data_IF_220949562726
#
_entry.id   IF_220949562726
#
_cell.length_a   1.000
_cell.length_b   1.000
_cell.length_c   1.000
_cell.angle_alpha   90.00
_cell.angle_beta   90.00
_cell.angle_gamma   90.00
#
_symmetry.space_group_name_H-M   'P 1'
#
loop_
_entity.id
_entity.type
_entity.pdbx_description
1 polymer ?
#
# COMPACT_ATOMS: atom_id res chain seq x y z
N UNK A 1 15.13 -0.32 -14.51
CA UNK A 1 14.37 0.63 -14.56
C UNK A 1 14.04 1.68 -13.08
N UNK A 2 14.51 2.98 -13.31
CA UNK A 2 14.09 3.53 -11.89
C UNK A 2 12.77 3.74 -11.62
N UNK A 3 12.43 3.39 -10.71
CA UNK A 3 10.81 3.39 -10.27
C UNK A 3 9.96 4.60 -10.07
N UNK A 4 10.82 5.73 -10.18
CA UNK A 4 9.91 6.80 -11.11
C UNK A 4 9.72 6.95 -12.53
N UNK A 5 9.96 6.04 -13.22
CA UNK A 5 10.09 5.86 -14.43
C UNK A 5 8.68 5.33 -15.29
N UNK A 6 8.30 4.23 -14.14
CA UNK A 6 7.30 3.29 -14.73
C UNK A 6 5.79 3.78 -13.99
N UNK A 7 4.03 3.80 -14.21
CA UNK A 7 3.36 3.60 -12.98
C UNK A 7 3.20 2.58 -12.56
N UNK A 8 3.05 2.54 -11.04
CA UNK A 8 3.32 1.22 -10.17
C UNK A 8 2.10 1.91 -8.81
N UNK A 9 0.79 1.44 -8.96
CA UNK A 9 -0.08 2.42 -8.11
C UNK A 9 -1.02 0.90 -7.99
N UNK A 10 -1.72 0.73 -6.50
CA UNK A 10 -2.52 0.04 -6.16
C UNK A 10 -3.26 0.67 -5.28
N UNK A 11 -4.81 -0.08 -4.88
CA UNK A 11 -5.70 0.23 -3.89
C UNK A 11 -5.34 -1.14 -3.12
N UNK A 12 -4.57 -0.85 -1.72
CA UNK A 12 -4.97 -2.23 -0.89
C UNK A 12 -5.96 -2.32 0.29
N UNK A 13 -6.49 -3.46 0.32
CA UNK A 13 -7.57 -4.15 1.08
C UNK A 13 -6.62 -4.36 2.56
N UNK A 14 -7.41 -4.57 3.96
CA UNK A 14 -6.42 -4.86 5.05
C UNK A 14 -7.61 -5.41 5.26
N UNK A 15 -7.74 -6.65 5.88
CA UNK A 15 -8.90 -7.51 7.04
C UNK A 15 -7.68 -7.32 8.19
N UNK A 16 -8.19 -6.42 9.14
CA UNK A 16 -7.69 -6.91 10.54
C UNK A 16 -8.69 -7.50 11.99
N UNK A 17 -8.28 -8.29 13.04
CA UNK A 17 -9.08 -8.50 13.86
C UNK A 17 -9.43 -7.08 14.44
N UNK A 18 -10.86 -6.94 15.29
CA UNK A 18 -10.96 -6.15 16.48
C UNK A 18 -9.96 -5.60 17.15
N UNK A 19 -9.98 -4.31 17.43
CA UNK A 19 -8.93 -3.71 17.99
C UNK A 19 -7.96 -2.62 17.31
N UNK A 20 -6.77 -2.97 18.01
CA UNK A 20 -5.77 -1.77 17.43
C UNK A 20 -6.00 -1.24 16.20
N UNK A 21 -6.11 -2.06 15.10
CA UNK A 21 -6.09 -2.02 14.03
C UNK A 21 -7.55 -2.00 13.08
N UNK A 22 -8.75 -2.21 13.87
CA UNK A 22 -9.71 -2.42 13.49
C UNK A 22 -9.83 -1.46 12.18
N UNK A 23 -9.62 0.14 12.77
CA UNK A 23 -10.00 0.94 11.65
C UNK A 23 -8.77 0.93 10.50
N UNK A 24 -8.58 0.20 9.76
CA UNK A 24 -8.37 -0.53 8.17
C UNK A 24 -9.04 -1.32 7.86
N UNK A 25 -10.01 -1.67 8.48
CA UNK A 25 -10.94 -2.48 8.24
C UNK A 25 -12.26 -1.66 7.01
N UNK A 26 -11.95 0.08 7.92
CA UNK A 26 -13.02 0.46 7.48
C UNK A 26 -12.65 1.75 6.56
N UNK A 27 -10.95 2.07 6.16
CA UNK A 27 -10.51 3.24 5.57
C UNK A 27 -9.93 2.34 4.24
N UNK A 28 -9.88 3.73 3.45
CA UNK A 28 -9.35 3.30 1.67
C UNK A 28 -7.60 4.34 2.52
N UNK A 29 -7.42 3.35 0.87
CA UNK A 29 -5.67 3.31 1.12
C UNK A 29 -5.09 3.26 -0.48
N UNK A 30 -4.36 4.17 -0.69
CA UNK A 30 -3.28 4.41 -2.14
C UNK A 30 -1.86 4.10 -1.44
N UNK A 31 -1.34 3.30 -2.67
CA UNK A 31 -0.38 2.64 -2.44
C UNK A 31 0.51 2.72 -3.77
N UNK A 32 2.00 3.48 -3.85
CA UNK A 32 2.91 3.36 -4.52
C UNK A 32 3.91 2.39 -4.35
N UNK A 33 4.57 1.54 -5.70
CA UNK A 33 5.09 0.98 -5.31
C UNK A 33 6.39 0.76 -6.32
N UNK A 34 7.46 -0.05 -6.00
CA UNK A 34 8.98 0.12 -6.67
C UNK A 34 9.16 -1.46 -6.52
N UNK A 35 9.98 -1.76 -7.73
CA UNK A 35 10.40 -2.85 -8.27
C UNK A 35 11.87 -3.40 -8.00
N UNK A 36 12.44 -4.06 -7.37
CA UNK A 36 13.83 -4.20 -7.16
C UNK A 36 14.23 -5.62 -7.55
N UNK A 37 15.50 -6.18 -7.96
CA UNK A 37 15.90 -7.49 -8.24
C UNK A 37 15.10 -8.41 -7.37
N UNK A 38 15.69 -8.10 -6.20
CA UNK A 38 15.02 -9.25 -4.69
C UNK A 38 13.77 -8.92 -3.91
N UNK A 39 12.95 -8.07 -4.59
CA UNK A 39 11.66 -8.16 -3.98
C UNK A 39 10.59 -6.37 -4.47
N UNK A 40 9.82 -6.46 -3.73
CA UNK A 40 8.98 -5.10 -3.81
C UNK A 40 9.21 -3.67 -2.81
N UNK A 41 9.15 -2.71 -2.91
CA UNK A 41 9.30 -1.73 -2.02
C UNK A 41 7.68 -0.97 -2.03
N UNK A 42 7.00 -1.20 -1.17
CA UNK A 42 5.38 -0.51 -1.35
C UNK A 42 5.39 0.27 -0.04
N UNK A 43 4.70 1.68 -0.52
CA UNK A 43 4.80 2.58 0.41
C UNK A 43 2.88 3.04 0.58
N UNK A 44 2.38 3.05 1.49
CA UNK A 44 1.09 2.88 2.25
C UNK A 44 0.20 4.18 2.61
N UNK A 45 -0.39 4.31 2.54
CA UNK A 45 -0.95 6.02 2.37
C UNK A 45 -2.24 5.61 3.42
N UNK A 46 -2.88 5.84 3.97
CA UNK A 46 -4.60 6.10 4.64
C UNK A 46 -4.67 7.60 3.95
N UNK A 47 -6.05 7.50 3.22
CA UNK A 47 -6.78 9.05 2.84
C UNK A 47 -7.40 9.21 3.94
N UNK A 48 -7.78 10.31 3.57
CA UNK A 48 -8.45 11.05 5.40
C UNK A 48 -9.07 12.29 4.42
#
# INVERSE_FOLDING_TARGET
VDPAEYYFRTVPEFIAPEGKYDWMNRSIFICSGARYKAGIKLWVWRVT
#
